data_IF_354395784025
#
_entry.id   IF_354395784025
#
_cell.length_a   1.000
_cell.length_b   1.000
_cell.length_c   1.000
_cell.angle_alpha   90.00
_cell.angle_beta   90.00
_cell.angle_gamma   90.00
#
_symmetry.space_group_name_H-M   'P 1'
#
loop_
_entity.id
_entity.type
_entity.pdbx_description
1 polymer ?
#
# COMPACT_ATOMS: atom_id res chain seq x y z
N UNK A 1 0.12 1.65 21.80
CA UNK A 1 -0.16 1.05 20.49
C UNK A 1 -0.91 2.36 19.99
N UNK A 2 -1.58 1.97 18.38
CA UNK A 2 -1.69 3.09 17.45
C UNK A 2 -2.56 2.15 16.52
N UNK A 3 -3.23 3.30 15.63
CA UNK A 3 -3.56 3.17 14.55
C UNK A 3 -4.71 1.58 14.01
N UNK A 4 -6.11 1.51 14.86
CA UNK A 4 -7.01 1.23 15.09
C UNK A 4 -7.69 0.56 13.78
N UNK A 5 -7.87 -0.39 13.03
CA UNK A 5 -8.88 -1.05 12.26
C UNK A 5 -9.75 -1.76 12.67
N UNK A 6 -11.27 -1.31 12.63
CA UNK A 6 -12.36 -2.11 12.60
C UNK A 6 -12.85 -2.58 11.58
N UNK A 7 -13.30 -4.22 11.17
CA UNK A 7 -13.54 -4.74 10.50
C UNK A 7 -14.70 -6.04 10.95
N UNK A 8 -15.45 -6.03 9.74
CA UNK A 8 -16.42 -7.83 10.66
C UNK A 8 -16.03 -8.36 9.40
N UNK A 9 -16.13 -9.77 9.91
CA UNK A 9 -15.87 -11.20 9.25
C UNK A 9 -17.15 -12.14 10.10
N UNK A 10 -18.21 -12.65 9.14
CA UNK A 10 -18.92 -13.37 9.23
C UNK A 10 -20.07 -13.13 10.59
N UNK A 11 -20.02 -11.74 10.38
CA UNK A 11 -21.37 -11.18 10.96
C UNK A 11 -20.75 -10.16 12.30
N UNK A 12 -19.53 -10.87 12.97
CA UNK A 12 -18.87 -10.12 14.12
C UNK A 12 -17.95 -8.81 13.97
N UNK A 13 -17.83 -8.41 15.11
CA UNK A 13 -16.68 -6.90 14.58
C UNK A 13 -15.77 -7.35 15.61
N UNK A 14 -14.48 -7.18 14.86
CA UNK A 14 -13.11 -7.19 15.29
C UNK A 14 -12.54 -6.34 14.90
N UNK A 15 -11.22 -5.67 15.60
CA UNK A 15 -10.62 -4.60 15.94
C UNK A 15 -8.85 -5.43 15.49
N UNK A 16 -8.14 -4.69 15.04
CA UNK A 16 -6.82 -5.09 15.23
C UNK A 16 -5.99 -3.80 15.83
N UNK A 17 -5.02 -3.74 16.14
CA UNK A 17 -4.12 -2.63 16.87
C UNK A 17 -2.70 -3.21 16.42
N UNK A 18 -1.78 -1.67 16.26
CA UNK A 18 -0.89 -1.74 16.28
C UNK A 18 0.06 -1.28 17.23
N UNK A 19 0.97 -1.98 17.50
CA UNK A 19 1.67 -2.07 19.02
C UNK A 19 3.14 -2.71 18.73
N UNK A 20 3.45 -2.26 20.06
CA UNK A 20 4.68 -2.61 20.75
C UNK A 20 4.99 -3.46 21.88
N UNK A 21 5.31 -4.54 22.16
CA UNK A 21 5.85 -5.08 23.20
C UNK A 21 6.74 -4.20 24.38
N UNK A 22 6.63 -5.55 26.01
CA UNK A 22 7.93 -4.95 26.51
C UNK A 22 9.19 -5.39 26.02
N UNK A 23 9.64 -6.20 25.20
CA UNK A 23 10.82 -6.48 24.41
C UNK A 23 11.13 -5.73 23.11
N UNK A 24 10.29 -4.70 23.18
CA UNK A 24 10.33 -3.74 22.11
C UNK A 24 10.26 -4.11 20.76
N UNK A 25 9.42 -5.20 20.52
CA UNK A 25 9.26 -5.99 19.35
C UNK A 25 7.52 -5.52 18.75
N UNK A 26 7.54 -4.97 17.49
CA UNK A 26 6.41 -4.95 16.59
C UNK A 26 5.41 -6.09 16.91
N UNK A 27 4.41 -5.90 17.61
CA UNK A 27 3.06 -6.95 17.71
C UNK A 27 1.93 -6.32 17.14
N UNK A 28 0.69 -6.62 16.42
CA UNK A 28 -0.97 -6.78 16.54
C UNK A 28 -1.47 -7.48 17.29
N UNK A 29 -2.53 -6.74 18.10
CA UNK A 29 -3.46 -6.95 18.69
C UNK A 29 -4.66 -7.52 18.13
N UNK A 30 -5.62 -8.53 18.39
CA UNK A 30 -6.77 -8.61 18.26
C UNK A 30 -7.80 -8.51 19.12
N UNK A 31 -8.96 -7.73 18.65
CA UNK A 31 -9.72 -7.58 19.87
C UNK A 31 -11.35 -7.69 19.05
N UNK A 32 -12.38 -8.62 19.60
CA UNK A 32 -13.51 -9.14 20.17
C UNK A 32 -14.78 -7.78 20.01
N UNK A 33 -15.55 -7.39 19.50
CA UNK A 33 -16.66 -6.58 19.99
C UNK A 33 -17.73 -7.83 20.91
N UNK A 34 -18.36 -7.09 21.66
CA UNK A 34 -18.62 -7.81 22.46
C UNK A 34 -20.55 -7.40 21.99
N UNK A 35 -21.09 -8.60 21.91
CA UNK A 35 -22.32 -9.05 21.07
C UNK A 35 -23.24 -7.84 21.41
N UNK A 36 -23.64 -6.88 20.25
CA UNK A 36 -24.63 -6.02 20.43
C UNK A 36 -23.96 -4.54 21.08
N UNK A 37 -22.61 -4.96 21.33
CA UNK A 37 -21.83 -3.93 22.48
C UNK A 37 -20.58 -3.35 21.74
N UNK A 38 -20.64 -1.95 20.81
CA UNK A 38 -19.62 -1.59 20.12
C UNK A 38 -18.72 -0.53 20.74
N UNK A 39 -18.62 -0.10 22.01
CA UNK A 39 -18.09 0.42 23.41
C UNK A 39 -17.19 -0.78 23.90
N UNK A 40 -17.70 -1.89 24.22
CA UNK A 40 -16.87 -2.63 24.64
C UNK A 40 -16.10 -4.15 24.17
N UNK A 41 -14.99 -4.22 23.59
CA UNK A 41 -14.02 -5.24 23.43
C UNK A 41 -13.43 -5.29 24.18
N UNK A 42 -13.22 -7.18 23.99
CA UNK A 42 -12.45 -8.16 24.64
C UNK A 42 -11.46 -8.43 24.07
N UNK A 43 -10.11 -8.38 24.73
CA UNK A 43 -8.92 -9.02 24.06
C UNK A 43 -8.90 -10.24 23.62
N UNK A 44 -8.35 -10.82 22.47
CA UNK A 44 -8.27 -12.26 22.10
C UNK A 44 -6.70 -12.81 22.03
N UNK A 45 -6.00 -11.75 21.48
CA UNK A 45 -4.57 -12.03 21.72
C UNK A 45 -3.69 -11.51 20.61
N UNK A 46 -2.47 -11.52 20.83
CA UNK A 46 -1.59 -11.00 19.82
C UNK A 46 -1.73 -11.89 18.41
N UNK A 47 -2.23 -10.98 17.47
CA UNK A 47 -2.19 -11.52 16.12
C UNK A 47 -0.51 -12.80 15.67
N UNK A 48 -0.97 -13.85 15.11
CA UNK A 48 0.07 -14.68 14.67
C UNK A 48 -0.42 -15.11 13.08
N UNK A 49 0.52 -14.22 12.61
CA UNK A 49 1.35 -14.16 11.38
C UNK A 49 2.67 -14.64 10.90
N UNK A 50 3.00 -15.41 11.58
CA UNK A 50 4.30 -15.37 11.26
C UNK A 50 5.16 -14.17 11.15
N UNK A 51 5.20 -13.77 11.95
CA UNK A 51 5.65 -12.01 12.17
C UNK A 51 7.29 -12.16 12.04
N UNK A 52 8.28 -11.26 11.44
CA UNK A 52 9.59 -11.18 11.73
C UNK A 52 9.57 -10.36 12.65
N UNK A 53 10.69 -10.34 14.12
CA UNK A 53 10.91 -9.98 14.85
C UNK A 53 11.70 -8.65 14.67
N UNK A 54 12.29 -8.61 14.25
CA UNK A 54 13.36 -7.63 14.01
C UNK A 54 12.45 -6.17 13.87
N UNK A 55 11.62 -6.05 13.41
CA UNK A 55 10.90 -4.80 13.48
C UNK A 55 9.96 -4.20 14.89
N UNK A 56 10.57 -2.95 15.40
CA UNK A 56 10.28 -2.46 16.63
C UNK A 56 9.20 -1.91 16.79
N UNK A 57 8.33 -1.44 16.00
CA UNK A 57 6.97 -1.32 16.00
C UNK A 57 5.75 -1.97 14.76
N UNK A 58 4.49 -2.23 14.58
CA UNK A 58 3.76 -2.57 13.60
C UNK A 58 2.91 -1.04 13.36
N UNK A 59 2.89 -0.68 12.65
CA UNK A 59 1.90 0.39 12.44
C UNK A 59 1.26 0.04 11.29
N UNK A 60 -0.13 0.74 11.44
CA UNK A 60 -1.55 0.59 10.38
C UNK A 60 -1.50 -0.59 10.25
N UNK A 61 -1.52 -1.53 10.83
CA UNK A 61 -2.74 -3.13 10.88
C UNK A 61 -3.74 -2.84 10.03
N UNK A 62 -3.90 -3.69 9.35
CA UNK A 62 -5.30 -3.71 8.19
C UNK A 62 -5.65 -5.42 8.07
N UNK A 63 -6.53 -5.45 8.10
CA UNK A 63 -6.89 -6.89 7.73
C UNK A 63 -8.31 -6.43 6.84
N UNK A 64 -8.42 -7.29 5.65
CA UNK A 64 -9.39 -7.54 4.83
C UNK A 64 -9.20 -8.88 3.85
N UNK A 65 -10.43 -8.82 3.07
CA UNK A 65 -10.88 -10.19 2.49
C UNK A 65 -10.59 -9.99 1.12
N UNK A 66 -9.85 -10.81 0.29
CA UNK A 66 -10.36 -10.58 -0.90
C UNK A 66 -10.77 -12.17 -1.76
N UNK A 67 -12.37 -12.09 -1.82
CA UNK A 67 -12.83 -13.20 -1.42
C UNK A 67 -12.95 -13.98 -0.07
N UNK A 68 -12.28 -14.80 -0.01
CA UNK A 68 -12.43 -15.70 1.43
C UNK A 68 -10.90 -15.68 1.85
N UNK A 69 -10.01 -15.36 0.87
CA UNK A 69 -8.95 -15.34 1.53
C UNK A 69 -8.29 -13.60 2.52
N UNK A 70 -7.85 -13.70 3.70
CA UNK A 70 -7.57 -12.65 4.38
C UNK A 70 -5.93 -11.95 4.19
N UNK A 71 -6.04 -11.09 3.55
CA UNK A 71 -5.09 -10.28 3.50
C UNK A 71 -4.17 -9.39 5.08
N UNK A 72 -3.14 -8.95 5.13
CA UNK A 72 -2.79 -8.44 6.69
C UNK A 72 -1.82 -7.25 5.66
N UNK A 73 -2.24 -6.15 6.05
CA UNK A 73 -0.84 -5.09 5.27
C UNK A 73 -0.94 -4.07 6.53
N UNK A 74 0.41 -3.74 6.50
CA UNK A 74 1.14 -3.04 7.86
C UNK A 74 2.53 -2.30 7.13
N UNK A 75 2.92 -1.99 8.39
CA UNK A 75 4.03 -0.90 8.04
C UNK A 75 4.66 -1.16 9.12
N UNK A 76 5.73 -2.21 9.03
CA UNK A 76 6.63 -2.94 10.24
C UNK A 76 8.41 -1.71 10.17
N UNK A 77 7.74 -1.00 11.50
CA UNK A 77 9.08 0.12 11.31
C UNK A 77 10.50 -0.67 11.53
N UNK A 78 11.69 -0.46 11.43
CA UNK A 78 12.60 -1.00 11.72
C UNK A 78 13.12 -2.56 11.36
N UNK A 79 11.94 -3.11 10.39
CA UNK A 79 12.11 -4.09 9.29
C UNK A 79 13.54 -3.92 9.28
N UNK A 80 14.47 -5.23 9.27
CA UNK A 80 15.66 -5.20 8.88
C UNK A 80 15.63 -5.38 7.12
N UNK A 81 15.96 -5.07 6.46
CA UNK A 81 16.26 -4.76 4.81
C UNK A 81 17.20 -6.51 5.03
N UNK A 82 17.84 -7.00 5.53
CA UNK A 82 17.82 -8.56 5.28
C UNK A 82 17.17 -9.59 5.18
N UNK A 83 15.65 -8.97 5.31
CA UNK A 83 14.44 -10.37 5.72
C UNK A 83 13.68 -9.84 4.32
N UNK A 84 13.90 -8.45 3.78
CA UNK A 84 12.69 -8.24 2.76
C UNK A 84 13.76 -6.86 2.58
N UNK A 85 14.21 -6.20 0.76
CA UNK A 85 14.69 -5.44 0.68
C UNK A 85 13.27 -4.38 0.67
N UNK A 86 13.87 -3.38 0.69
CA UNK A 86 12.59 -2.05 0.54
C UNK A 86 13.29 -0.76 0.11
N UNK A 87 12.18 0.00 -0.79
CA UNK A 87 13.38 1.22 -1.18
C UNK A 87 13.36 2.67 -0.35
N UNK A 88 12.13 2.83 0.34
CA UNK A 88 11.73 3.62 1.16
C UNK A 88 12.45 3.65 2.43
N UNK A 89 11.82 4.80 3.46
CA UNK A 89 12.55 4.79 4.83
C UNK A 89 11.78 3.81 5.60
N UNK A 90 10.46 3.41 5.45
CA UNK A 90 9.80 3.15 5.94
C UNK A 90 8.80 1.79 5.52
N UNK A 91 8.92 1.03 5.58
CA UNK A 91 8.44 -0.18 4.94
C UNK A 91 6.73 -0.42 5.09
N UNK A 92 6.48 -1.30 3.25
CA UNK A 92 4.46 -0.95 3.62
C UNK A 92 4.31 -2.53 2.96
N UNK A 93 3.95 -3.22 3.65
CA UNK A 93 3.61 -4.68 3.35
C UNK A 93 2.80 -5.41 3.26
N UNK A 94 2.77 -6.16 2.87
CA UNK A 94 1.45 -7.57 2.91
C UNK A 94 1.57 -9.27 3.05
N UNK A 95 0.89 -9.50 3.35
CA UNK A 95 0.58 -10.83 3.70
C UNK A 95 -0.24 -11.07 3.18
N UNK A 96 -0.34 -12.58 2.51
CA UNK A 96 -2.14 -13.48 1.93
C UNK A 96 -1.51 -14.63 2.63
N UNK A 97 -3.18 -14.53 3.59
CA UNK A 97 -3.70 -16.27 4.57
C UNK A 97 -4.24 -16.99 3.93
N UNK A 98 -4.37 -17.91 4.04
CA UNK A 98 -4.95 -19.23 3.76
C UNK A 98 -6.47 -18.89 4.28
N UNK A 99 -6.32 -18.60 5.43
CA UNK A 99 -7.86 -17.97 6.15
C UNK A 99 -7.25 -17.38 7.94
N UNK A 100 -8.58 -17.35 7.92
CA UNK A 100 -8.43 -16.24 9.56
C UNK A 100 -9.20 -16.75 10.40
N UNK A 101 -8.51 -17.36 11.37
CA UNK A 101 -8.96 -18.07 12.51
C UNK A 101 -9.00 -17.03 14.00
N UNK A 102 -10.47 -16.32 14.35
CA UNK A 102 -10.44 -15.09 14.96
C UNK A 102 -10.42 -15.92 16.52
N UNK A 103 -10.21 -17.10 17.10
CA UNK A 103 -10.87 -17.65 18.10
C UNK A 103 -9.19 -17.57 18.71
N UNK A 104 -8.24 -18.18 17.55
CA UNK A 104 -6.45 -18.32 18.14
C UNK A 104 -5.76 -16.94 17.83
N UNK A 105 -6.40 -15.75 17.30
CA UNK A 105 -5.94 -14.61 16.63
C UNK A 105 -5.04 -14.58 15.78
N UNK A 106 -4.87 -15.86 14.74
CA UNK A 106 -4.21 -16.57 14.02
C UNK A 106 -4.74 -16.07 12.52
N UNK A 107 -3.73 -15.46 11.53
CA UNK A 107 -3.60 -15.88 9.71
C UNK A 107 -2.61 -17.31 9.40
N UNK A 108 -4.04 -18.42 9.34
CA UNK A 108 -3.39 -18.90 9.03
C UNK A 108 -2.59 -19.33 7.72
N UNK A 109 -1.64 -20.25 7.57
CA UNK A 109 -0.58 -20.36 6.36
C UNK A 109 -0.41 -19.16 5.63
N UNK A 110 0.22 -18.03 6.81
CA UNK A 110 0.51 -16.84 6.20
C UNK A 110 1.93 -17.17 4.73
N UNK A 111 0.97 -16.84 3.73
CA UNK A 111 2.15 -16.44 2.78
C UNK A 111 3.61 -15.88 3.36
N UNK A 112 4.04 -15.28 2.27
CA UNK A 112 5.51 -14.54 2.32
C UNK A 112 5.32 -13.34 2.62
N UNK A 113 6.34 -12.86 3.32
CA UNK A 113 6.39 -11.25 3.31
C UNK A 113 6.60 -10.32 1.95
N UNK A 114 5.50 -9.33 1.60
CA UNK A 114 5.48 -8.84 -0.06
C UNK A 114 5.71 -7.32 0.59
N UNK A 115 7.08 -6.53 -0.45
CA UNK A 115 6.30 -5.01 -0.68
C UNK A 115 4.85 -4.94 -0.95
N UNK A 116 4.57 -4.35 -0.52
CA UNK A 116 2.78 -3.75 -1.14
C UNK A 116 3.01 -2.59 -2.30
N UNK A 117 4.50 -1.57 -2.49
CA UNK A 117 4.53 -0.63 -3.26
C UNK A 117 6.02 -0.37 -3.37
N UNK A 118 6.37 -0.50 -4.75
CA UNK A 118 7.78 -0.27 -5.09
C UNK A 118 7.96 1.22 -5.17
N UNK A 119 7.49 2.18 -4.78
CA UNK A 119 7.39 3.52 -4.90
C UNK A 119 8.25 3.95 -3.68
N UNK A 120 8.84 5.42 -3.25
CA UNK A 120 9.47 6.03 -2.19
C UNK A 120 8.25 6.48 -1.21
N UNK A 121 6.90 6.67 -1.61
CA UNK A 121 5.83 7.50 -0.63
C UNK A 121 4.83 6.92 0.04
N UNK A 122 4.38 5.61 -0.77
CA UNK A 122 3.51 4.76 -0.46
C UNK A 122 3.63 4.36 0.96
N UNK A 123 2.93 4.88 1.92
CA UNK A 123 2.95 4.38 3.14
C UNK A 123 1.39 4.57 3.80
N UNK A 124 1.42 4.17 5.10
CA UNK A 124 0.18 4.15 6.04
C UNK A 124 -1.14 3.59 4.97
N UNK A 125 -1.20 2.63 4.47
CA UNK A 125 -2.57 2.02 3.51
C UNK A 125 -3.23 1.40 4.37
N UNK A 126 -4.62 1.95 3.92
CA UNK A 126 -6.10 1.85 4.79
C UNK A 126 -6.30 0.54 3.54
N UNK A 127 -7.09 -0.30 4.30
CA UNK A 127 -7.98 -1.48 3.59
C UNK A 127 -9.29 -1.82 3.89
N UNK A 128 -10.45 -1.56 3.48
CA UNK A 128 -11.37 -2.41 3.74
C UNK A 128 -12.40 -3.08 2.67
N UNK A 129 -13.25 -3.87 3.14
CA UNK A 129 -14.06 -4.70 2.19
C UNK A 129 -15.51 -4.24 2.07
N UNK A 130 -15.74 -3.39 0.98
CA UNK A 130 -16.92 -2.65 -0.08
C UNK A 130 -17.80 -3.08 0.23
N UNK A 131 -19.23 -2.84 0.59
CA UNK A 131 -20.68 -4.06 0.28
C UNK A 131 -21.05 -4.17 -0.72
N UNK A 132 -20.48 -3.99 -1.49
CA UNK A 132 -20.15 -4.62 -3.00
C UNK A 132 -19.25 -5.88 -3.03
N UNK A 133 -19.08 -6.07 -2.58
CA UNK A 133 -17.76 -7.13 -2.19
C UNK A 133 -16.24 -6.76 -2.63
N UNK A 134 -16.10 -5.92 -3.66
CA UNK A 134 -14.72 -5.21 -3.34
C UNK A 134 -14.20 -4.70 -2.14
N UNK A 135 -12.52 -5.26 -2.69
CA UNK A 135 -11.79 -5.15 -1.84
C UNK A 135 -10.62 -3.77 -2.00
N UNK A 136 -11.08 -2.40 -1.53
CA UNK A 136 -10.84 -1.16 -1.90
C UNK A 136 -9.31 -0.72 -0.84
N UNK A 137 -8.59 -0.28 -1.35
CA UNK A 137 -7.34 0.34 -0.39
C UNK A 137 -7.21 2.03 -0.90
N UNK A 138 -6.68 2.88 -0.10
CA UNK A 138 -6.31 3.94 -0.29
C UNK A 138 -4.56 4.17 0.60
N UNK A 139 -3.51 4.94 0.02
CA UNK A 139 -2.58 5.46 0.94
C UNK A 139 -1.95 6.46 0.91
N UNK A 140 -1.64 6.92 2.13
CA UNK A 140 -0.83 8.48 1.88
C UNK A 140 0.50 8.20 1.52
N UNK A 141 0.39 9.25 0.33
CA UNK A 141 1.96 9.25 -0.38
C UNK A 141 2.55 10.49 0.19
N UNK A 142 3.17 10.60 1.37
CA UNK A 142 4.26 10.52 1.82
C UNK A 142 4.74 9.87 2.95
N UNK A 143 6.33 10.49 3.50
CA UNK A 143 6.71 9.79 4.89
C UNK A 143 6.79 10.88 5.95
N UNK A 144 6.40 9.93 6.95
CA UNK A 144 7.19 11.04 7.81
C UNK A 144 8.56 10.88 8.12
N UNK A 145 9.15 12.08 8.70
CA UNK A 145 10.53 12.20 8.85
C UNK A 145 11.58 12.98 7.42
N UNK A 146 10.28 12.78 6.44
CA UNK A 146 10.64 13.58 4.94
C UNK A 146 10.06 15.40 5.11
N UNK A 147 10.92 16.49 4.80
CA UNK A 147 10.42 17.67 4.09
C UNK A 147 9.79 17.69 3.24
N UNK A 148 8.84 18.01 2.80
CA UNK A 148 8.00 18.09 1.09
C UNK A 148 8.46 19.75 1.07
N UNK A 149 8.29 20.31 -0.19
CA UNK A 149 8.09 21.42 -0.69
C UNK A 149 6.66 22.15 -0.05
N UNK A 150 5.89 21.17 -0.37
CA UNK A 150 4.93 21.61 -0.15
C UNK A 150 4.24 22.32 1.56
N UNK A 151 5.39 22.06 2.69
CA UNK A 151 5.13 22.46 3.47
C UNK A 151 4.97 23.92 3.99
N UNK A 152 5.66 24.55 2.75
CA UNK A 152 5.40 25.72 2.18
C UNK A 152 3.52 26.41 2.49
N UNK A 153 3.41 25.55 2.29
CA UNK A 153 1.12 25.88 1.97
C UNK A 153 0.56 24.88 3.05
N UNK A 154 1.35 24.89 4.04
CA UNK A 154 0.68 24.02 4.85
C UNK A 154 0.22 22.66 4.92
N UNK A 155 0.91 21.97 3.71
CA UNK A 155 -0.04 20.22 3.89
C UNK A 155 0.87 19.71 3.22
N UNK A 156 1.54 18.15 3.93
CA UNK A 156 2.31 17.03 3.24
C UNK A 156 1.83 16.00 2.67
N UNK A 157 2.26 15.82 1.41
CA UNK A 157 1.92 14.70 0.97
C UNK A 157 0.04 14.89 0.25
N UNK A 158 -0.48 13.43 -0.13
CA UNK A 158 -1.61 13.39 -0.81
C UNK A 158 -2.35 12.37 -0.74
N UNK A 159 -3.48 11.63 -0.70
CA UNK A 159 -3.94 10.44 -0.38
C UNK A 159 -3.89 10.02 -2.07
N UNK A 160 -3.44 8.73 -2.42
CA UNK A 160 -2.80 8.16 -3.75
C UNK A 160 -5.14 8.03 -4.36
N UNK A 161 -5.03 7.48 -5.56
CA UNK A 161 -6.24 7.10 -6.22
C UNK A 161 -6.53 5.86 -5.12
N UNK A 162 -8.18 5.54 -5.17
CA UNK A 162 -8.48 4.40 -4.59
C UNK A 162 -8.36 3.34 -5.71
N UNK A 163 -7.85 2.28 -4.76
CA UNK A 163 -7.29 0.85 -5.78
C UNK A 163 -8.63 -0.35 -5.34
N UNK A 164 -8.46 -1.19 -6.14
CA UNK A 164 -9.34 -2.06 -6.20
C UNK A 164 -8.06 -3.48 -5.84
N UNK A 165 -8.62 -4.21 -5.13
CA UNK A 165 -7.36 -5.29 -4.74
C UNK A 165 -7.96 -6.38 -4.69
N UNK A 166 -7.18 -7.27 -5.75
CA UNK A 166 -7.84 -8.90 -6.07
C UNK A 166 -6.03 -9.71 -6.10
N UNK A 167 -6.49 -10.79 -5.66
CA UNK A 167 -5.50 -11.66 -5.68
C UNK A 167 -5.22 -13.07 -7.11
N UNK A 168 -4.28 -13.15 -7.60
CA UNK A 168 -4.31 -13.63 -8.54
C UNK A 168 -2.97 -14.34 -8.42
N UNK A 169 -3.04 -16.31 -8.85
CA UNK A 169 -1.52 -17.13 -8.55
C UNK A 169 -0.75 -16.44 -7.31
N UNK A 170 -1.44 -16.57 -6.07
CA UNK A 170 -0.92 -16.36 -5.37
C UNK A 170 -0.25 -14.84 -4.73
N UNK A 171 -0.41 -13.78 -5.93
CA UNK A 171 -0.17 -12.27 -5.63
C UNK A 171 -1.26 -11.46 -5.67
N UNK A 172 -0.86 -10.73 -4.90
CA UNK A 172 -1.83 -9.27 -4.51
C UNK A 172 -1.41 -8.34 -6.21
N UNK A 173 -2.82 -8.21 -6.49
CA UNK A 173 -2.76 -6.89 -7.45
C UNK A 173 -3.74 -5.37 -6.98
N UNK A 174 -3.16 -4.47 -7.48
CA UNK A 174 -4.00 -3.11 -7.61
C UNK A 174 -3.82 -2.34 -8.54
N UNK A 175 -5.21 -2.35 -8.48
CA UNK A 175 -5.47 -1.08 -9.58
C UNK A 175 -6.39 -0.17 -9.48
N UNK A 176 -5.83 0.69 -9.90
CA UNK A 176 -7.21 1.75 -9.94
C UNK A 176 -8.98 1.53 -10.30
N UNK A 177 -9.77 1.67 -9.41
CA UNK A 177 -11.43 1.66 -9.19
C UNK A 177 -11.75 2.00 -10.73
N UNK A 178 -12.31 1.57 -11.41
CA UNK A 178 -13.02 2.55 -12.86
C UNK A 178 -13.66 3.31 -12.67
N UNK A 179 -14.34 3.55 -11.17
CA UNK A 179 -15.49 5.11 -10.81
C UNK A 179 -14.30 6.47 -11.80
N UNK A 180 -12.57 6.40 -11.64
CA UNK A 180 -11.69 6.89 -12.18
C UNK A 180 -11.77 7.26 -13.39
N UNK A 181 -12.13 6.30 -14.31
CA UNK A 181 -12.58 6.47 -15.80
C UNK A 181 -13.43 7.70 -16.41
N UNK A 182 -14.27 7.96 -15.20
CA UNK A 182 -15.38 9.07 -15.77
C UNK A 182 -14.51 10.35 -15.23
N UNK A 183 -13.51 9.99 -15.05
CA UNK A 183 -12.45 11.38 -15.22
C UNK A 183 -11.81 11.73 -16.40
N UNK A 184 -12.12 10.40 -17.47
CA UNK A 184 -11.26 10.69 -18.54
C UNK A 184 -11.76 11.95 -19.74
N UNK A 185 -10.81 12.33 -20.15
CA UNK A 185 -10.93 13.51 -21.63
C UNK A 185 -11.34 12.79 -22.53
N UNK A 186 -11.36 13.21 -23.87
CA UNK A 186 -11.02 12.87 -25.30
C UNK A 186 -9.60 12.53 -24.98
N UNK A 187 -9.08 11.42 -25.76
CA UNK A 187 -8.09 10.53 -25.83
C UNK A 187 -7.04 11.59 -26.67
N UNK A 188 -5.63 11.81 -26.76
CA UNK A 188 -4.98 12.38 -27.79
C UNK A 188 -3.63 11.79 -27.71
N UNK A 189 -3.31 11.86 -28.77
CA UNK A 189 -2.29 10.92 -29.72
C UNK A 189 -0.94 11.58 -28.53
N UNK A 190 -0.14 10.73 -28.05
CA UNK A 190 1.23 10.14 -27.83
C UNK A 190 1.76 11.27 -28.77
N UNK A 191 2.65 12.43 -28.66
CA UNK A 191 3.83 13.37 -29.27
C UNK A 191 5.19 13.28 -28.47
N UNK A 192 6.39 13.77 -29.29
CA UNK A 192 7.90 13.58 -28.76
C UNK A 192 7.79 14.79 -27.22
N UNK A 193 6.57 15.63 -27.37
CA UNK A 193 6.41 16.69 -26.64
C UNK A 193 4.97 16.85 -26.44
N UNK A 194 4.68 17.12 -25.27
CA UNK A 194 3.12 17.18 -24.77
C UNK A 194 2.83 18.65 -23.66
N UNK A 195 2.46 19.03 -24.24
CA UNK A 195 1.86 20.32 -23.25
C UNK A 195 0.90 19.82 -22.11
N UNK A 196 0.91 19.73 -20.71
CA UNK A 196 0.06 18.91 -19.74
C UNK A 196 -0.58 20.41 -18.55
N UNK A 197 -1.22 20.24 -17.91
CA UNK A 197 -1.89 20.89 -16.85
C UNK A 197 -1.25 19.99 -15.59
N UNK A 198 -0.22 18.85 -15.78
CA UNK A 198 -0.29 18.25 -14.73
C UNK A 198 -0.95 16.97 -14.27
N UNK A 199 -2.28 17.09 -14.65
CA UNK A 199 -3.45 16.48 -14.87
C UNK A 199 -3.70 15.30 -15.67
N UNK A 200 -2.99 14.14 -15.95
CA UNK A 200 -3.37 13.41 -17.38
C UNK A 200 -3.11 11.95 -16.85
N UNK A 201 -3.83 11.24 -18.09
CA UNK A 201 -3.31 9.32 -17.80
C UNK A 201 -2.57 9.35 -19.08
N UNK A 202 -1.18 8.11 -18.73
CA UNK A 202 -0.88 8.23 -20.23
C UNK A 202 -1.22 6.57 -20.30
N UNK A 203 -0.97 6.24 -21.41
CA UNK A 203 -1.33 5.02 -21.76
C UNK A 203 0.15 4.53 -22.85
N UNK A 204 1.06 3.55 -22.69
CA UNK A 204 2.26 3.77 -23.68
C UNK A 204 2.00 1.97 -23.97
N UNK A 205 1.98 1.43 -25.49
CA UNK A 205 2.38 0.22 -25.64
C UNK A 205 3.97 0.13 -26.00
N UNK A 206 4.87 -1.03 -25.57
CA UNK A 206 5.97 -1.18 -26.09
C UNK A 206 6.65 -2.47 -26.65
N UNK A 207 7.15 -2.47 -27.72
CA UNK A 207 7.87 -3.51 -28.56
C UNK A 207 8.38 -4.36 -27.02
N UNK A 208 8.69 -5.71 -27.35
CA UNK A 208 9.19 -6.53 -26.84
C UNK A 208 10.75 -6.18 -27.48
N UNK A 209 11.79 -6.46 -26.57
CA UNK A 209 13.17 -6.22 -26.58
C UNK A 209 13.77 -4.63 -27.35
N UNK A 210 12.90 -3.85 -27.13
CA UNK A 210 13.12 -2.14 -26.77
C UNK A 210 13.52 -1.36 -25.68
N UNK A 211 14.13 -0.34 -25.56
CA UNK A 211 14.30 0.52 -24.36
C UNK A 211 13.71 2.09 -25.14
N UNK A 212 12.76 2.65 -23.72
CA UNK A 212 12.66 3.24 -23.87
C UNK A 212 12.93 4.70 -22.40
N UNK A 213 12.76 5.87 -22.77
CA UNK A 213 13.21 6.76 -21.93
C UNK A 213 11.90 7.91 -21.51
N UNK A 214 11.30 8.19 -21.05
CA UNK A 214 10.18 9.56 -21.01
C UNK A 214 9.96 10.15 -19.28
N UNK A 215 10.61 11.62 -19.81
CA UNK A 215 10.43 12.92 -18.73
C UNK A 215 9.22 13.08 -18.83
N UNK A 216 8.76 12.91 -17.79
CA UNK A 216 7.48 13.28 -17.16
C UNK A 216 7.62 14.65 -16.64
N UNK A 217 6.61 15.90 -16.78
CA UNK A 217 6.24 17.06 -15.74
C UNK A 217 7.73 17.95 -15.66
N UNK A 218 8.38 17.38 -16.90
CA UNK A 218 9.22 18.16 -17.46
C UNK A 218 9.56 19.76 -17.33
N UNK A 219 10.22 20.58 -17.00
CA UNK A 219 10.60 21.74 -17.31
C UNK A 219 11.35 22.59 -18.27
N UNK A 220 11.59 23.60 -18.60
CA UNK A 220 12.30 24.41 -19.91
C UNK A 220 13.47 23.46 -20.23
N UNK A 221 14.67 22.70 -19.12
CA UNK A 221 15.33 22.22 -19.72
C UNK A 221 15.80 20.53 -19.58
N UNK A 222 13.98 20.50 -19.87
CA UNK A 222 13.93 19.01 -20.08
C UNK A 222 14.20 18.20 -18.94
N UNK A 223 14.06 19.06 -17.43
CA UNK A 223 14.34 18.06 -16.20
C UNK A 223 13.10 17.81 -15.43
N UNK A 224 13.08 16.40 -15.16
CA UNK A 224 11.51 16.11 -14.70
C UNK A 224 11.58 14.52 -14.02
N UNK A 225 10.61 14.03 -13.78
CA UNK A 225 10.20 12.41 -13.39
C UNK A 225 10.99 11.36 -14.79
N UNK A 226 12.14 10.57 -14.42
CA UNK A 226 12.27 9.90 -16.38
C UNK A 226 11.45 8.51 -15.27
N UNK A 227 10.76 7.78 -16.54
CA UNK A 227 9.92 6.74 -16.52
C UNK A 227 11.33 6.00 -17.59
N UNK A 228 12.04 5.02 -17.46
CA UNK A 228 12.92 3.87 -18.29
C UNK A 228 11.92 2.83 -18.19
N UNK A 229 11.72 2.21 -19.61
CA UNK A 229 11.20 1.12 -19.70
C UNK A 229 12.08 0.21 -20.32
N UNK A 230 12.66 -0.81 -19.92
CA UNK A 230 13.60 -2.03 -20.14
C UNK A 230 12.72 -3.52 -20.72
N UNK A 231 12.18 -3.78 -22.06
CA UNK A 231 11.49 -4.25 -22.39
C UNK A 231 12.35 -5.79 -22.31
N UNK A 232 13.29 -5.63 -22.78
CA UNK A 232 14.45 -6.54 -22.96
C UNK A 232 14.80 -7.23 -21.54
N UNK A 233 14.66 -6.47 -20.92
CA UNK A 233 15.16 -7.13 -19.06
C UNK A 233 13.82 -6.99 -18.09
N UNK A 234 12.74 -6.70 -18.97
CA UNK A 234 11.47 -6.87 -17.96
C UNK A 234 11.59 -5.49 -17.04
N UNK A 235 12.10 -4.50 -16.95
CA UNK A 235 11.96 -3.55 -15.76
C UNK A 235 11.52 -2.32 -16.42
N UNK A 236 11.19 -1.81 -15.59
CA UNK A 236 10.46 -0.18 -15.21
C UNK A 236 11.72 0.21 -14.49
N UNK A 237 11.93 1.35 -14.34
CA UNK A 237 13.03 1.95 -13.28
C UNK A 237 11.74 3.92 -13.51
N UNK A 238 11.57 4.34 -12.44
CA UNK A 238 11.13 5.41 -12.14
C UNK A 238 12.34 6.68 -11.63
N UNK A 239 13.43 7.46 -12.21
CA UNK A 239 14.38 7.98 -11.53
C UNK A 239 13.69 9.69 -11.19
N UNK A 240 13.57 10.34 -10.04
CA UNK A 240 13.08 11.38 -9.74
C UNK A 240 14.70 12.40 -9.23
N UNK A 241 15.75 11.84 -9.49
CA UNK A 241 16.69 12.52 -9.17
C UNK A 241 17.03 14.15 -9.71
N UNK A 242 16.48 14.34 -10.58
CA UNK A 242 16.44 15.74 -11.20
C UNK A 242 14.84 16.01 -11.55
N UNK A 243 14.11 16.25 -10.57
CA UNK A 243 12.59 16.55 -10.50
C UNK A 243 12.74 17.84 -9.78
N UNK A 244 13.73 18.61 -9.92
CA UNK A 244 13.57 19.85 -8.89
C UNK A 244 14.36 19.80 -7.66
N UNK A 245 14.42 20.79 -7.49
CA UNK A 245 14.41 21.26 -5.66
C UNK A 245 13.47 22.52 -5.66
#
# INVERSE_FOLDING_TARGET
FRDPQIFNYKGQYYAIVGGQNLDKKGIVKLYKAEKNDYLNWSYVGDLDFSNDMTAYMMECPNIAFVGEQPILLYCPQGLDKKVLDYGNIYPNMYKIGQSFDPETATIVEPGELTNLDYGFECYATQVFNAPDGRTLSVSWLALPDVEYPTDAYDYQGCLSLVKELTIKDGKLYQYPVDAITSLRKEAQPFSAQKETNNVYELELDFSAGTKHEIVLFANEEEKGLVLSVDTEQGQITLDRGNCGQ
#
